data_IF_416758973221
#
_entry.id   IF_416758973221
#
_cell.length_a   1.000
_cell.length_b   1.000
_cell.length_c   1.000
_cell.angle_alpha   90.00
_cell.angle_beta   90.00
_cell.angle_gamma   90.00
#
_symmetry.space_group_name_H-M   'P 1'
#
loop_
_entity.id
_entity.type
_entity.pdbx_description
1 polymer ?
#
# COMPACT_ATOMS: atom_id res chain seq x y z
N UNK A 1 -11.03 -15.12 -20.50
CA UNK A 1 -10.89 -16.13 -19.63
C UNK A 1 -11.83 -15.36 -17.95
N UNK A 2 -12.88 -15.74 -17.54
CA UNK A 2 -13.16 -15.60 -16.54
C UNK A 2 -12.60 -16.04 -15.18
N UNK A 3 -12.28 -14.90 -14.15
CA UNK A 3 -11.57 -16.24 -12.74
C UNK A 3 -12.95 -16.42 -12.08
N UNK A 4 -12.97 -18.12 -11.67
CA UNK A 4 -13.78 -18.58 -11.06
C UNK A 4 -13.20 -18.30 -8.98
N UNK A 5 -14.05 -17.55 -8.42
CA UNK A 5 -13.24 -17.57 -6.79
C UNK A 5 -14.05 -16.42 -6.06
N UNK A 6 -14.84 -15.39 -6.78
CA UNK A 6 -15.82 -14.53 -6.02
C UNK A 6 -17.06 -15.32 -5.51
N UNK A 7 -17.18 -15.88 -5.06
CA UNK A 7 -18.49 -16.93 -4.36
C UNK A 7 -18.63 -16.00 -2.85
N UNK A 8 -19.89 -15.00 -2.82
CA UNK A 8 -20.67 -14.76 -1.83
C UNK A 8 -19.35 -13.86 -1.08
N UNK A 9 -19.90 -12.55 -1.18
CA UNK A 9 -19.18 -11.06 -0.77
C UNK A 9 -18.37 -10.13 -0.53
N UNK A 10 -19.58 -9.35 -1.67
CA UNK A 10 -19.44 -8.00 -1.92
C UNK A 10 -18.89 -7.09 -0.83
N UNK A 11 -17.35 -6.17 -0.55
CA UNK A 11 -17.77 -5.50 0.30
C UNK A 11 -18.97 -4.45 0.01
N UNK A 12 -19.87 -4.68 0.88
CA UNK A 12 -21.07 -3.50 0.87
C UNK A 12 -20.75 -2.44 1.59
N UNK A 13 -20.01 -1.24 1.02
CA UNK A 13 -20.04 0.06 0.92
C UNK A 13 -19.41 0.43 -0.10
N UNK A 14 -20.46 1.35 -1.38
CA UNK A 14 -20.38 2.29 -2.05
C UNK A 14 -20.33 3.39 -1.30
N UNK A 15 -18.65 4.11 -0.68
CA UNK A 15 -18.13 5.33 -0.34
C UNK A 15 -19.02 6.55 -1.29
N UNK A 16 -20.30 6.89 -0.20
CA UNK A 16 -20.36 8.67 -1.00
C UNK A 16 -19.96 9.49 -0.71
N UNK A 17 -19.59 10.17 -1.60
CA UNK A 17 -18.44 11.18 -1.54
C UNK A 17 -18.78 12.76 -0.52
N UNK A 18 -17.80 13.14 0.11
CA UNK A 18 -17.88 14.57 0.89
C UNK A 18 -16.20 13.91 1.93
N UNK A 19 -15.83 12.82 1.85
CA UNK A 19 -14.38 12.50 2.73
C UNK A 19 -12.99 12.54 2.09
N UNK A 20 -12.16 12.98 2.53
CA UNK A 20 -10.77 12.97 2.00
C UNK A 20 -10.55 12.03 1.24
N UNK A 21 -9.90 11.88 0.50
CA UNK A 21 -9.64 10.21 -0.34
C UNK A 21 -8.82 9.60 0.98
N UNK A 22 -9.37 8.57 1.00
CA UNK A 22 -8.66 7.57 2.17
C UNK A 22 -8.04 6.27 1.27
N UNK A 23 -7.18 6.11 1.53
CA UNK A 23 -5.96 5.22 0.83
C UNK A 23 -6.64 4.12 1.20
N UNK A 24 -6.80 2.92 0.28
CA UNK A 24 -6.90 1.65 0.72
C UNK A 24 -5.78 1.30 1.42
N UNK A 25 -5.79 -0.17 2.41
CA UNK A 25 -4.93 -1.04 3.12
C UNK A 25 -5.07 -2.27 2.76
N UNK A 26 -4.58 -3.09 2.23
CA UNK A 26 -4.58 -4.53 1.35
C UNK A 26 -3.59 -5.13 2.91
N UNK A 27 -3.91 -5.63 3.79
CA UNK A 27 -2.91 -6.33 4.17
C UNK A 27 -3.03 -8.25 4.35
N UNK A 28 -2.22 -8.77 4.69
CA UNK A 28 -2.14 -10.75 4.53
C UNK A 28 -0.99 -11.35 4.59
N UNK A 29 -1.35 -12.37 4.87
CA UNK A 29 -0.33 -12.89 4.17
C UNK A 29 0.56 -13.19 2.91
N UNK A 30 1.95 -12.88 2.96
CA UNK A 30 2.50 -12.82 1.67
C UNK A 30 2.37 -14.17 0.79
N UNK A 31 1.96 -15.25 1.27
CA UNK A 31 1.25 -16.47 -0.01
C UNK A 31 0.53 -15.45 -0.71
N UNK A 32 -0.12 -14.66 -0.27
CA UNK A 32 -1.40 -14.49 -1.33
C UNK A 32 -1.26 -12.63 -1.89
N UNK A 33 0.36 -12.49 -1.66
CA UNK A 33 0.75 -11.45 -1.90
C UNK A 33 0.10 -10.73 -3.36
N UNK A 34 0.28 -11.99 -4.56
CA UNK A 34 -0.28 -11.62 -6.26
C UNK A 34 -2.17 -11.09 -5.96
N UNK A 35 -2.70 -11.69 -5.27
CA UNK A 35 -4.18 -11.17 -4.73
C UNK A 35 -4.28 -10.19 -4.45
N UNK A 36 -3.41 -9.54 -3.29
CA UNK A 36 -3.72 -8.31 -2.54
C UNK A 36 -3.37 -7.02 -3.60
N UNK A 37 -2.08 -7.66 -4.64
CA UNK A 37 -2.00 -6.58 -5.60
C UNK A 37 -2.58 -6.66 -6.43
N UNK A 38 -3.14 -7.39 -6.98
CA UNK A 38 -4.51 -7.34 -7.92
C UNK A 38 -5.91 -6.56 -7.33
N UNK A 39 -6.17 -6.93 -6.19
CA UNK A 39 -7.00 -5.87 -5.71
C UNK A 39 -6.62 -4.46 -5.28
N UNK A 40 -5.21 -4.30 -5.23
CA UNK A 40 -5.14 -2.78 -5.12
C UNK A 40 -4.79 -2.15 -6.29
N UNK A 41 -4.36 -2.67 -7.54
CA UNK A 41 -4.80 -2.44 -9.21
C UNK A 41 -5.91 -1.76 -9.30
N UNK A 42 -7.17 -3.08 -8.83
CA UNK A 42 -8.64 -2.78 -9.13
C UNK A 42 -9.34 -1.97 -8.62
N UNK A 43 -8.72 -1.48 -7.31
CA UNK A 43 -9.31 -0.30 -6.34
C UNK A 43 -8.92 1.38 -7.36
N UNK A 44 -7.44 0.91 -7.68
CA UNK A 44 -6.91 2.48 -8.19
C UNK A 44 -7.75 2.47 -10.34
N UNK A 45 -7.56 1.27 -10.96
CA UNK A 45 -8.73 1.28 -11.63
C UNK A 45 -10.21 1.86 -11.94
N UNK A 46 -10.71 1.24 -10.94
CA UNK A 46 -12.59 1.19 -10.95
C UNK A 46 -12.57 2.18 -9.86
N UNK A 47 -11.99 3.06 -9.29
CA UNK A 47 -12.43 4.35 -8.30
C UNK A 47 -12.06 5.67 -8.85
N UNK A 48 -12.26 5.76 -10.21
CA UNK A 48 -12.24 6.88 -11.37
C UNK A 48 -11.32 7.72 -10.69
N UNK A 49 -10.15 7.56 -10.07
CA UNK A 49 -9.58 8.80 -9.50
C UNK A 49 -10.36 9.07 -8.16
N UNK A 50 -10.63 8.38 -7.41
CA UNK A 50 -11.30 8.16 -6.02
C UNK A 50 -10.19 7.70 -4.85
N UNK A 51 -9.62 6.80 -5.64
CA UNK A 51 -8.58 6.22 -4.95
C UNK A 51 -7.02 6.52 -5.77
N UNK A 52 -6.32 7.19 -4.98
CA UNK A 52 -4.61 7.92 -5.80
C UNK A 52 -4.36 6.75 -5.37
N UNK A 53 -3.95 6.22 -4.54
CA UNK A 53 -2.96 5.30 -3.52
C UNK A 53 -4.04 3.67 -3.26
N UNK A 54 -3.42 3.20 -3.30
CA UNK A 54 -3.60 1.87 -2.37
C UNK A 54 -2.46 0.99 -2.06
N UNK A 55 -2.14 0.43 -0.59
CA UNK A 55 -1.05 -0.01 0.05
C UNK A 55 -0.88 -1.11 0.17
N UNK A 56 -0.55 -2.40 0.26
CA UNK A 56 0.02 -3.91 -0.18
C UNK A 56 0.92 -3.78 1.58
N UNK A 57 0.55 -4.50 2.26
CA UNK A 57 0.82 -4.84 3.61
C UNK A 57 1.20 -6.16 3.59
N UNK A 58 2.27 -7.13 3.35
CA UNK A 58 2.54 -8.34 2.79
C UNK A 58 3.52 -8.94 4.31
N UNK A 59 3.08 -10.06 5.18
CA UNK A 59 3.45 -10.68 6.37
C UNK A 59 3.72 -12.24 6.12
N UNK A 60 4.90 -12.05 6.00
CA UNK A 60 5.29 -13.67 6.27
C UNK A 60 5.56 -14.38 7.62
N UNK A 61 4.41 -15.20 7.94
CA UNK A 61 4.51 -15.83 8.83
C UNK A 61 5.44 -17.20 8.98
N UNK A 62 6.37 -17.72 8.76
CA UNK A 62 7.44 -18.72 8.77
C UNK A 62 8.83 -18.09 8.64
N UNK A 63 8.99 -16.59 8.30
CA UNK A 63 9.88 -15.77 8.11
C UNK A 63 9.97 -14.65 8.64
N UNK A 64 11.11 -13.77 9.85
CA UNK A 64 10.83 -12.33 10.11
C UNK A 64 10.83 -11.65 8.75
N UNK A 65 10.34 -11.70 7.88
CA UNK A 65 9.69 -10.69 6.39
C UNK A 65 8.80 -10.25 6.63
N UNK A 66 8.90 -9.34 5.84
CA UNK A 66 7.39 -8.06 5.80
C UNK A 66 7.78 -7.30 4.66
N UNK A 67 6.71 -7.28 3.57
CA UNK A 67 6.67 -6.21 2.49
C UNK A 67 5.92 -5.01 2.60
N UNK A 68 5.96 -3.85 2.01
CA UNK A 68 5.14 -2.56 1.69
C UNK A 68 5.73 -1.92 0.41
N UNK A 69 4.18 -1.73 -0.35
CA UNK A 69 4.13 -1.50 -1.53
C UNK A 69 3.24 -0.51 -1.54
N UNK A 70 3.78 0.77 -2.33
CA UNK A 70 2.57 1.41 -3.15
C UNK A 70 2.38 1.40 -4.21
N UNK A 71 1.16 1.64 -3.93
CA UNK A 71 0.50 0.91 -6.21
C UNK A 71 -0.30 2.34 -6.08
N UNK A 72 0.13 2.82 -6.88
CA UNK A 72 -0.64 4.54 -7.64
C UNK A 72 -1.07 4.20 -8.88
N UNK A 73 -1.84 5.40 -9.59
CA UNK A 73 -2.18 5.54 -11.39
C UNK A 73 -0.83 6.18 -11.53
N UNK A 74 -0.26 5.33 -13.11
CA UNK A 74 0.67 6.42 -13.65
C UNK A 74 0.24 7.77 -13.94
N UNK A 75 1.24 8.69 -13.71
CA UNK A 75 1.18 9.97 -13.97
C UNK A 75 1.19 9.66 -15.71
N UNK A 76 -0.01 10.17 -16.67
CA UNK A 76 0.17 10.24 -17.46
C UNK A 76 1.38 11.41 -17.95
N UNK A 77 2.15 11.32 -18.94
CA UNK A 77 3.35 12.13 -19.47
C UNK A 77 2.76 13.09 -20.28
N UNK A 78 2.04 14.18 -19.80
CA UNK A 78 1.25 14.93 -20.88
C UNK A 78 0.30 16.17 -20.39
N UNK A 79 1.17 17.38 -19.81
CA UNK A 79 0.23 18.86 -19.44
C UNK A 79 0.32 19.14 -20.24
N UNK A 80 -0.50 18.64 -21.38
CA UNK A 80 -0.76 18.95 -22.86
C UNK A 80 -2.29 18.05 -23.47
N UNK A 81 -2.75 17.90 -22.99
CA UNK A 81 -3.88 16.91 -23.86
C UNK A 81 -5.60 17.97 -23.71
N UNK A 82 -5.82 19.24 -24.28
CA UNK A 82 -7.04 19.23 -24.69
C UNK A 82 -8.09 18.22 -23.99
N UNK A 83 -9.12 18.48 -22.93
CA UNK A 83 -10.20 17.72 -22.33
C UNK A 83 -11.41 17.42 -23.39
N UNK A 84 -11.18 16.13 -24.47
CA UNK A 84 -11.54 15.38 -25.32
C UNK A 84 -12.17 14.70 -24.48
N UNK A 85 -13.48 14.81 -24.19
CA UNK A 85 -14.27 13.84 -23.60
C UNK A 85 -13.82 12.28 -23.28
N UNK A 86 -13.21 11.43 -23.38
CA UNK A 86 -12.96 10.65 -23.69
C UNK A 86 -12.53 9.71 -22.49
N UNK A 87 -14.04 9.14 -21.60
CA UNK A 87 -13.96 8.42 -20.10
C UNK A 87 -13.90 7.47 -20.10
N UNK A 88 -13.26 6.97 -21.37
CA UNK A 88 -12.83 5.40 -21.52
C UNK A 88 -11.23 5.46 -21.32
N UNK A 89 -10.51 5.89 -20.87
CA UNK A 89 -9.09 5.33 -20.50
C UNK A 89 -9.23 5.49 -19.22
N UNK A 90 -9.47 3.95 -18.45
CA UNK A 90 -8.72 3.71 -17.56
C UNK A 90 -7.61 3.72 -16.60
N UNK A 91 -7.18 4.26 -15.87
CA UNK A 91 -5.99 4.78 -15.17
C UNK A 91 -5.15 3.61 -14.98
N UNK A 92 -3.81 3.45 -15.41
CA UNK A 92 -2.85 2.27 -15.54
C UNK A 92 -2.33 2.49 -13.95
N UNK A 93 -2.89 1.15 -12.91
CA UNK A 93 -2.05 0.63 -11.73
C UNK A 93 -0.56 0.24 -12.03
N UNK A 94 -0.14 1.12 -10.86
CA UNK A 94 1.73 0.94 -11.06
C UNK A 94 2.23 0.22 -9.60
N UNK A 95 2.78 -0.30 -9.26
CA UNK A 95 3.45 -0.23 -8.22
C UNK A 95 5.02 0.94 -8.15
N UNK A 96 4.26 2.06 -7.23
CA UNK A 96 5.01 2.69 -7.43
C UNK A 96 6.20 2.55 -6.73
N UNK A 97 6.25 2.38 -5.49
CA UNK A 97 7.53 2.40 -4.65
C UNK A 97 7.14 1.02 -3.78
N UNK A 98 8.14 0.10 -3.13
CA UNK A 98 8.34 -0.88 -2.32
C UNK A 98 9.58 -1.17 -1.01
N UNK A 99 9.26 -1.03 -0.10
CA UNK A 99 10.34 -1.54 0.78
C UNK A 99 9.77 -2.73 1.29
N UNK A 100 10.90 -3.68 1.27
CA UNK A 100 10.75 -4.90 2.03
C UNK A 100 11.83 -4.95 3.53
N UNK A 101 11.38 -5.73 4.05
CA UNK A 101 12.11 -5.48 5.67
C UNK A 101 12.53 -6.77 5.98
N UNK A 102 13.93 -7.56 6.24
CA UNK A 102 13.67 -9.02 6.80
C UNK A 102 14.99 -8.69 7.88
N UNK A 103 14.44 -9.77 9.63
CA UNK A 103 15.97 -10.20 10.10
C UNK A 103 16.88 -10.55 9.37
N UNK A 104 18.41 -9.94 9.71
CA UNK A 104 19.47 -10.60 8.89
C UNK A 104 19.81 -11.64 9.90
N UNK A 105 20.77 -12.52 9.76
CA UNK A 105 21.38 -13.60 10.84
C UNK A 105 22.13 -12.84 11.45
N UNK A 106 22.81 -11.52 11.74
CA UNK A 106 23.06 -11.43 12.86
C UNK A 106 22.24 -10.66 13.28
N UNK A 107 20.59 -10.78 13.72
CA UNK A 107 19.94 -10.15 14.12
C UNK A 107 19.58 -8.66 13.91
N UNK A 108 20.26 -8.01 12.92
CA UNK A 108 19.86 -6.50 12.69
C UNK A 108 18.84 -6.52 11.73
N UNK A 109 17.97 -5.46 11.79
CA UNK A 109 16.91 -5.35 10.59
C UNK A 109 17.72 -4.75 9.46
N UNK A 110 17.05 -5.62 8.10
CA UNK A 110 18.03 -4.64 7.09
C UNK A 110 16.27 -4.41 5.87
N UNK A 111 16.64 -3.43 5.48
CA UNK A 111 15.34 -2.64 4.85
C UNK A 111 16.19 -2.42 3.24
N UNK A 112 14.96 -3.03 2.41
CA UNK A 112 15.11 -3.57 0.98
C UNK A 112 14.78 -2.11 0.75
N UNK A 113 15.11 -1.31 -0.29
CA UNK A 113 13.84 -0.29 -1.16
C UNK A 113 14.11 0.84 -1.09
N UNK A 114 13.50 1.83 -1.70
CA UNK A 114 13.59 2.72 -1.88
C UNK A 114 12.14 3.72 -0.41
N UNK A 115 12.68 4.41 0.45
CA UNK A 115 11.86 4.99 1.73
C UNK A 115 10.42 5.48 0.67
N UNK A 116 9.91 5.07 1.68
CA UNK A 116 7.96 5.85 1.07
C UNK A 116 8.08 6.99 2.13
N UNK A 117 8.34 8.14 1.95
CA UNK A 117 7.38 9.43 2.02
C UNK A 117 6.28 9.24 1.75
N UNK A 118 5.04 8.62 2.65
CA UNK A 118 4.36 9.07 2.27
C UNK A 118 3.40 10.41 1.66
N UNK A 119 3.74 10.81 1.25
CA UNK A 119 2.71 11.70 0.59
C UNK A 119 0.77 11.28 1.02
N UNK A 120 0.70 10.78 2.01
CA UNK A 120 -0.43 10.33 2.47
C UNK A 120 -0.97 11.90 3.12
N UNK A 121 -2.11 12.03 2.82
CA UNK A 121 -2.75 13.50 2.89
C UNK A 121 -2.62 14.07 2.00
N UNK A 122 -4.02 14.63 0.86
CA UNK A 122 -4.90 15.36 1.15
C UNK A 122 -4.40 16.54 1.38
N UNK A 123 -4.95 17.67 0.05
CA UNK A 123 -4.73 18.67 0.83
C UNK A 123 -4.89 19.47 1.99
N UNK A 124 -3.89 20.17 2.66
CA UNK A 124 -4.12 19.74 4.11
C UNK A 124 -5.25 20.63 4.46
N UNK A 125 -6.21 20.86 5.07
CA UNK A 125 -7.80 21.38 5.68
C UNK A 125 -6.72 22.66 6.16
N UNK A 126 -5.77 22.49 6.18
CA UNK A 126 -5.46 23.85 7.21
C UNK A 126 -3.84 23.65 7.49
N UNK A 127 -3.29 25.15 8.21
CA UNK A 127 -1.80 24.78 7.80
C UNK A 127 -0.69 24.08 9.05
N UNK A 128 -2.12 22.95 9.52
CA UNK A 128 -1.30 22.62 10.92
C UNK A 128 -1.54 20.92 10.33
N UNK A 129 -1.75 20.14 9.50
CA UNK A 129 -1.72 18.82 8.93
C UNK A 129 -0.73 19.05 8.01
N UNK A 130 0.04 18.05 8.05
CA UNK A 130 1.53 18.05 7.65
C UNK A 130 1.65 16.61 6.85
N UNK A 131 2.72 16.28 6.09
CA UNK A 131 2.49 14.56 5.35
C UNK A 131 3.45 14.40 6.39
N UNK A 132 2.89 13.04 6.74
CA UNK A 132 3.63 11.76 7.57
C UNK A 132 4.61 11.21 7.04
N UNK A 133 5.81 11.53 6.81
CA UNK A 133 7.06 10.73 6.39
C UNK A 133 7.65 9.17 7.46
N UNK A 134 6.85 8.27 7.15
CA UNK A 134 7.61 6.70 8.22
C UNK A 134 9.35 7.08 8.00
N UNK A 135 9.87 7.00 8.98
CA UNK A 135 11.04 7.21 9.12
C UNK A 135 12.05 6.16 8.87
N UNK A 136 12.86 5.88 8.43
CA UNK A 136 13.78 4.01 8.76
C UNK A 136 13.75 3.76 10.15
N UNK A 137 13.66 4.63 11.00
CA UNK A 137 13.81 4.11 12.31
C UNK A 137 11.86 3.66 12.94
N UNK A 138 10.96 4.18 11.94
CA UNK A 138 9.83 3.92 12.17
C UNK A 138 9.62 2.18 12.06
N UNK A 139 10.01 2.00 10.86
CA UNK A 139 9.68 0.86 9.84
C UNK A 139 10.41 -0.24 10.57
N UNK A 140 11.55 0.12 11.37
CA UNK A 140 12.30 -0.58 12.25
C UNK A 140 11.55 -0.95 13.06
N UNK A 141 10.91 -0.03 13.93
CA UNK A 141 10.33 -0.31 15.37
C UNK A 141 9.09 -1.08 14.70
N UNK A 142 8.23 -0.57 13.70
CA UNK A 142 7.15 -1.85 12.89
C UNK A 142 7.09 -2.95 12.67
N UNK A 143 8.77 -3.56 12.02
CA UNK A 143 8.66 -4.99 11.87
C UNK A 143 9.35 -5.42 13.05
N UNK A 144 10.02 -4.97 14.01
CA UNK A 144 10.20 -5.38 15.79
C UNK A 144 8.61 -5.95 16.55
N UNK A 145 7.97 -4.91 15.95
CA UNK A 145 6.54 -5.48 16.88
C UNK A 145 5.94 -6.36 16.33
N UNK A 146 6.01 -6.79 14.49
CA UNK A 146 4.92 -7.58 13.79
C UNK A 146 5.67 -8.82 14.36
N UNK A 147 7.41 -8.72 14.04
CA UNK A 147 8.07 -10.13 14.46
C UNK A 147 8.67 -10.57 16.11
N UNK A 148 7.97 -9.65 16.61
CA UNK A 148 7.91 -10.23 18.50
C UNK A 148 6.83 -10.68 18.74
N UNK A 149 5.38 -10.45 18.02
CA UNK A 149 3.98 -10.78 18.31
C UNK A 149 4.04 -12.75 17.06
N UNK A 150 5.06 -12.53 16.24
CA UNK A 150 4.95 -14.05 15.52
C UNK A 150 6.25 -14.60 16.79
N UNK A 151 6.81 -14.44 17.44
CA UNK A 151 7.92 -15.11 18.20
C UNK A 151 9.11 -15.22 17.56
N UNK A 152 8.97 -14.04 16.43
CA UNK A 152 10.71 -14.40 15.82
C UNK A 152 12.01 -13.45 16.98
N UNK A 153 11.32 -12.71 17.61
CA UNK A 153 12.51 -11.82 18.09
C UNK A 153 11.46 -12.07 19.87
N UNK A 154 12.70 -11.91 20.99
CA UNK A 154 12.19 -12.08 22.03
C UNK A 154 11.91 -10.78 22.59
N UNK A 155 11.37 -10.09 23.68
CA UNK A 155 11.15 -8.73 24.26
C UNK A 155 12.41 -8.45 25.19
N UNK A 156 13.51 -9.79 25.28
CA UNK A 156 14.72 -9.82 25.94
C UNK A 156 16.06 -8.88 25.06
N UNK A 157 15.80 -8.76 23.82
CA UNK A 157 16.50 -8.38 22.88
C UNK A 157 15.98 -6.91 22.35
N UNK A 158 15.39 -6.02 23.23
CA UNK A 158 15.33 -4.44 22.85
C UNK A 158 15.77 -3.70 23.64
#
# INVERSE_FOLDING_TARGET
>A
MPFPGIKDGLPKGTPRIHSPVQPIIERGDMNFIERMRAEAAWWIAASKGDIKIAVVLGVNRTKPELVLEEWRAAKQDGDNQDYGDDDTQMPTPIESQMVAMALSEKGSIELLGYRLPYDFMITPANAQEGDFVYTTEDLEQYAKHVWMRQGFISVDNL
#
